data_IF_799352142404
#
_entry.id   IF_799352142404
#
_cell.length_a   1.000
_cell.length_b   1.000
_cell.length_c   1.000
_cell.angle_alpha   90.00
_cell.angle_beta   90.00
_cell.angle_gamma   90.00
#
_symmetry.space_group_name_H-M   'P 1'
#
loop_
_entity.id
_entity.type
_entity.pdbx_description
1 polymer ?
#
# COMPACT_ATOMS: atom_id res chain seq x y z
N UNK A 1 5.33 11.81 -8.88
CA UNK A 1 4.01 11.55 -7.73
C UNK A 1 4.05 9.56 -8.16
N UNK A 2 3.64 8.98 -6.91
CA UNK A 2 3.28 7.53 -6.88
C UNK A 2 2.10 7.24 -8.22
N UNK A 3 2.28 6.39 -8.92
CA UNK A 3 1.63 5.54 -9.91
C UNK A 3 1.04 4.09 -9.32
N UNK A 4 -0.11 4.38 -9.92
CA UNK A 4 -0.80 2.78 -10.00
C UNK A 4 -1.00 2.30 -11.44
N UNK A 5 -0.14 1.15 -11.48
CA UNK A 5 0.29 0.69 -12.80
C UNK A 5 -0.60 -0.80 -13.11
N UNK A 6 -1.37 -0.70 -14.16
CA UNK A 6 -2.38 -2.25 -14.40
C UNK A 6 -1.39 -2.85 -15.02
N UNK A 7 -0.71 -4.47 -14.03
CA UNK A 7 -0.58 -5.44 -14.05
C UNK A 7 -1.25 -6.56 -14.86
N UNK A 8 -3.04 -6.43 -14.17
CA UNK A 8 -3.86 -7.36 -14.99
C UNK A 8 -5.36 -6.83 -14.32
N UNK A 9 -6.19 -7.35 -15.28
CA UNK A 9 -7.73 -6.72 -14.91
C UNK A 9 -7.97 -6.75 -13.21
N UNK A 10 -7.49 -7.07 -12.46
CA UNK A 10 -7.82 -6.85 -10.61
C UNK A 10 -6.37 -6.61 -10.16
N UNK A 11 -5.59 -6.30 -10.56
CA UNK A 11 -3.62 -6.09 -9.94
C UNK A 11 -3.06 -5.23 -10.47
N UNK A 12 -2.97 -4.05 -9.58
CA UNK A 12 -1.98 -3.25 -9.85
C UNK A 12 -0.96 -3.04 -9.19
N UNK A 13 0.19 -2.82 -9.98
CA UNK A 13 1.52 -2.25 -9.01
C UNK A 13 1.76 -1.00 -8.57
N UNK A 14 2.34 -0.09 -7.23
CA UNK A 14 2.82 1.16 -7.56
C UNK A 14 4.48 1.37 -7.19
N UNK A 15 4.68 2.32 -7.72
CA UNK A 15 5.71 3.06 -8.01
C UNK A 15 6.13 4.32 -8.05
N UNK A 16 6.96 5.02 -7.48
CA UNK A 16 7.39 5.87 -8.08
C UNK A 16 7.69 6.74 -9.59
N UNK A 17 7.35 7.51 -9.86
CA UNK A 17 7.30 7.71 -11.64
C UNK A 17 8.57 8.10 -11.71
N UNK A 18 9.14 8.30 -10.91
CA UNK A 18 11.00 8.58 -11.28
C UNK A 18 11.59 7.69 -11.66
N UNK A 19 11.04 6.30 -10.59
CA UNK A 19 11.75 5.00 -10.69
C UNK A 19 10.88 4.09 -11.46
N UNK A 20 11.03 4.10 -13.05
CA UNK A 20 10.24 2.90 -13.52
C UNK A 20 10.89 1.93 -13.99
N UNK A 21 11.96 1.94 -13.88
CA UNK A 21 12.85 0.74 -14.17
C UNK A 21 13.22 -0.19 -12.39
N UNK A 22 13.04 0.21 -11.37
CA UNK A 22 12.45 -0.32 -10.05
C UNK A 22 11.43 -1.27 -9.97
N UNK A 23 11.47 -1.83 -8.83
CA UNK A 23 10.24 -3.07 -8.46
C UNK A 23 9.60 -2.31 -7.76
N UNK A 24 8.04 -2.99 -7.84
CA UNK A 24 7.04 -2.11 -6.87
C UNK A 24 7.09 -2.12 -5.84
N UNK A 25 6.47 -1.14 -5.42
CA UNK A 25 6.68 -0.83 -3.56
C UNK A 25 5.35 -1.07 -2.91
N UNK A 26 4.33 -1.47 -4.13
CA UNK A 26 3.06 -2.16 -3.34
C UNK A 26 2.65 -3.01 -4.45
N UNK A 27 1.51 -3.84 -4.54
CA UNK A 27 0.90 -4.58 -4.74
C UNK A 27 -0.22 -4.45 -4.71
N UNK A 28 -1.28 -3.92 -5.31
CA UNK A 28 -2.62 -4.05 -4.44
C UNK A 28 -3.80 -5.29 -5.81
N UNK A 29 -4.85 -6.18 -5.48
CA UNK A 29 -5.71 -6.91 -5.71
C UNK A 29 -6.99 -5.83 -5.25
N UNK A 30 -7.56 -6.34 -6.13
CA UNK A 30 -9.00 -5.57 -6.32
C UNK A 30 -9.98 -6.73 -6.06
N UNK A 31 -11.01 -6.94 -5.35
CA UNK A 31 -12.08 -8.08 -5.73
C UNK A 31 -13.44 -7.22 -5.51
N UNK A 32 -13.80 -7.59 -6.12
CA UNK A 32 -15.69 -7.10 -6.30
C UNK A 32 -16.42 -8.23 -6.09
N UNK A 33 -17.27 -7.29 -4.45
CA UNK A 33 -17.91 -8.45 -3.81
C UNK A 33 -19.33 -7.68 -4.39
N UNK A 34 -20.88 -8.01 -3.49
CA UNK A 34 -21.51 -7.96 -4.16
C UNK A 34 -22.11 -6.60 -3.52
N UNK A 35 -21.47 -6.40 -2.56
CA UNK A 35 -22.25 -5.17 -1.75
C UNK A 35 -20.96 -4.35 -1.47
N UNK A 36 -19.65 -4.89 -1.82
CA UNK A 36 -18.72 -3.85 -1.39
C UNK A 36 -17.26 -3.82 -2.59
N UNK A 37 -16.62 -3.25 -2.27
CA UNK A 37 -15.04 -3.57 -2.67
C UNK A 37 -14.40 -4.01 -1.87
N UNK A 38 -12.94 -4.34 -2.24
CA UNK A 38 -12.46 -5.55 -1.39
C UNK A 38 -11.00 -5.02 -2.17
N UNK A 39 -10.00 -4.21 -1.54
CA UNK A 39 -8.54 -4.03 -1.89
C UNK A 39 -7.95 -4.65 -0.79
N UNK A 40 -6.49 -5.59 -1.18
CA UNK A 40 -5.50 -5.99 -0.61
C UNK A 40 -4.22 -5.85 -1.15
N UNK A 41 -3.57 -4.99 -0.49
CA UNK A 41 -2.30 -4.55 -0.94
C UNK A 41 -1.00 -5.16 0.31
N UNK A 42 -0.31 -5.22 -0.81
CA UNK A 42 1.28 -6.13 -0.21
C UNK A 42 2.10 -4.45 0.03
N UNK A 43 2.63 -4.01 0.91
CA UNK A 43 3.46 -2.74 0.69
C UNK A 43 4.88 -3.75 1.06
N UNK A 44 5.97 -3.58 0.12
CA UNK A 44 7.40 -4.22 0.26
C UNK A 44 8.07 -2.81 1.05
N UNK A 45 8.18 -2.89 2.51
CA UNK A 45 8.75 -1.97 3.16
C UNK A 45 10.05 -1.14 3.14
N UNK A 46 11.41 -2.41 1.87
CA UNK A 46 12.13 -2.05 2.27
C UNK A 46 12.33 -1.24 0.96
N UNK A 47 11.52 -0.61 -0.26
CA UNK A 47 11.53 0.23 -1.08
C UNK A 47 11.53 1.64 -0.40
N UNK A 48 10.71 1.43 0.17
CA UNK A 48 10.08 2.80 0.89
C UNK A 48 11.79 3.37 1.76
N UNK A 49 11.91 4.66 1.72
CA UNK A 49 12.89 5.57 1.90
C UNK A 49 12.26 6.22 3.27
N UNK A 50 11.42 6.88 3.20
CA UNK A 50 11.33 8.09 4.28
C UNK A 50 10.00 7.53 5.16
N UNK A 51 9.35 7.75 6.29
CA UNK A 51 8.04 8.18 6.32
C UNK A 51 7.36 9.17 5.75
N UNK A 52 8.07 10.04 5.06
CA UNK A 52 6.79 11.01 4.09
C UNK A 52 6.69 10.27 2.68
N UNK A 53 7.16 9.44 2.35
CA UNK A 53 7.30 8.39 1.34
C UNK A 53 6.43 7.78 1.63
N UNK A 54 6.57 6.76 3.05
CA UNK A 54 5.48 5.91 2.97
C UNK A 54 4.10 6.91 3.28
N UNK A 55 4.00 7.64 3.51
CA UNK A 55 2.83 8.38 4.03
C UNK A 55 2.02 8.55 2.49
N UNK A 56 3.03 9.51 1.57
CA UNK A 56 2.41 9.78 0.14
C UNK A 56 2.16 8.30 -0.72
N UNK A 57 2.66 7.00 -0.36
CA UNK A 57 2.43 5.82 -0.91
C UNK A 57 0.93 5.64 -0.14
N UNK A 58 0.40 5.52 0.93
CA UNK A 58 -0.66 5.29 1.88
C UNK A 58 -1.72 5.68 1.07
N UNK A 59 -1.70 7.52 1.05
CA UNK A 59 -2.39 8.31 0.29
C UNK A 59 -2.57 8.09 -0.83
N UNK A 60 -2.08 7.75 -2.11
CA UNK A 60 -1.99 7.28 -3.48
C UNK A 60 -2.90 5.68 -3.76
N UNK A 61 -2.85 4.82 -2.30
CA UNK A 61 -3.53 3.47 -2.54
C UNK A 61 -4.86 4.41 -1.77
N UNK A 62 -5.25 5.24 -1.22
CA UNK A 62 -6.51 5.04 -0.56
C UNK A 62 -7.55 6.22 -1.58
N UNK A 63 -6.65 6.81 -2.58
CA UNK A 63 -6.89 8.04 -3.57
C UNK A 63 -7.52 6.78 -5.07
N UNK A 64 -6.51 5.55 -5.14
CA UNK A 64 -7.09 4.60 -5.91
C UNK A 64 -8.05 3.83 -5.80
N UNK A 65 -8.10 3.83 -4.56
CA UNK A 65 -8.76 2.77 -3.81
C UNK A 65 -10.35 3.41 -3.69
N UNK A 66 -10.66 5.21 -3.97
CA UNK A 66 -11.49 5.74 -4.13
C UNK A 66 -12.33 5.61 -5.20
N UNK A 67 -11.04 5.63 -6.65
CA UNK A 67 -11.46 5.64 -7.62
C UNK A 67 -11.72 4.10 -8.18
N UNK A 68 -11.46 3.41 -7.56
CA UNK A 68 -12.43 1.90 -7.70
C UNK A 68 -13.36 1.57 -7.45
N UNK A 69 -13.57 2.20 -6.21
CA UNK A 69 -15.19 2.34 -5.35
C UNK A 69 -16.08 3.16 -6.53
N UNK A 70 -15.89 3.88 -6.80
CA UNK A 70 -16.61 5.32 -7.93
C UNK A 70 -16.57 4.28 -9.13
N UNK A 71 -15.73 3.76 -9.96
CA UNK A 71 -15.81 2.91 -10.92
C UNK A 71 -16.82 1.93 -10.87
N UNK A 72 -16.81 1.14 -9.97
CA UNK A 72 -17.53 -0.39 -9.52
C UNK A 72 -18.78 -0.05 -9.02
N UNK A 73 -19.16 1.32 -8.84
CA UNK A 73 -20.57 1.81 -8.59
C UNK A 73 -21.00 1.36 -6.75
N UNK A 74 -19.78 1.21 -6.21
CA UNK A 74 -19.82 0.57 -4.46
C UNK A 74 -19.96 1.52 -3.22
N UNK A 75 -20.32 1.35 -2.30
CA UNK A 75 -20.95 2.10 -1.36
C UNK A 75 -20.18 2.29 -0.37
N UNK A 76 -19.35 0.48 -0.30
CA UNK A 76 -18.28 0.33 0.65
C UNK A 76 -17.28 0.43 -0.06
N UNK A 77 -16.16 0.18 0.66
CA UNK A 77 -14.61 0.07 0.17
C UNK A 77 -13.71 -0.36 1.62
N UNK A 78 -13.51 -1.43 1.31
CA UNK A 78 -12.39 -1.55 2.74
C UNK A 78 -10.81 -2.22 2.07
N UNK A 79 -10.16 -1.26 2.26
CA UNK A 79 -8.25 -1.66 1.99
C UNK A 79 -7.95 -2.43 3.17
N UNK A 80 -7.17 -3.46 2.81
CA UNK A 80 -6.59 -4.53 3.80
C UNK A 80 -4.56 -4.15 3.45
N UNK A 81 -4.18 -3.44 4.38
CA UNK A 81 -2.76 -3.59 4.06
C UNK A 81 -1.47 -4.55 5.27
N UNK A 82 -0.80 -5.05 4.44
CA UNK A 82 -0.13 -5.93 4.82
C UNK A 82 1.81 -5.67 4.27
N UNK A 83 2.07 -4.93 5.40
CA UNK A 83 3.32 -3.98 5.70
C UNK A 83 4.57 -5.06 5.93
N UNK A 84 5.58 -5.73 5.04
CA UNK A 84 6.47 -6.44 5.21
C UNK A 84 7.83 -5.88 4.56
N UNK A 85 8.66 -6.01 5.52
CA UNK A 85 10.40 -6.07 5.23
C UNK A 85 11.50 -5.94 6.00
N UNK A 86 12.47 -5.32 5.28
CA UNK A 86 13.56 -5.05 6.44
C UNK A 86 13.68 -3.63 6.45
N UNK A 87 14.03 -2.71 7.41
CA UNK A 87 14.48 -1.26 7.22
C UNK A 87 16.01 -1.28 8.25
N UNK A 88 16.52 -0.02 8.18
CA UNK A 88 17.61 0.39 8.71
C UNK A 88 16.71 1.37 9.93
N UNK A 89 17.45 1.02 10.87
CA UNK A 89 16.80 1.97 11.89
C UNK A 89 16.90 3.81 11.86
N UNK A 90 17.65 3.89 11.11
CA UNK A 90 17.15 5.99 10.23
C UNK A 90 16.08 5.91 9.82
N UNK A 91 15.45 4.96 9.13
CA UNK A 91 13.69 5.40 8.74
C UNK A 91 12.50 4.95 9.68
N UNK A 92 12.30 5.89 10.57
CA UNK A 92 11.65 5.91 11.91
C UNK A 92 9.71 5.52 10.87
N UNK A 93 9.60 5.13 10.33
CA UNK A 93 8.05 4.42 10.33
C UNK A 93 7.28 4.33 11.79
N UNK A 94 6.05 5.05 11.42
CA UNK A 94 4.96 4.36 12.41
C UNK A 94 4.18 3.30 12.80
N UNK A 95 5.68 1.66 12.13
CA UNK A 95 5.13 0.66 12.32
C UNK A 95 5.73 -0.17 13.00
N UNK A 96 4.91 -0.62 13.94
CA UNK A 96 5.13 -1.78 15.01
C UNK A 96 6.55 -2.71 14.71
N UNK A 97 7.96 -2.27 15.13
CA UNK A 97 8.94 -2.91 14.27
C UNK A 97 9.93 -4.51 15.31
N UNK A 98 10.30 -5.41 14.96
CA UNK A 98 10.99 -5.72 15.58
C UNK A 98 12.55 -5.51 15.40
N UNK A 99 13.32 -5.06 16.48
CA UNK A 99 14.73 -4.86 16.52
C UNK A 99 15.70 -5.60 16.65
N UNK A 100 16.41 -5.95 15.83
CA UNK A 100 17.65 -7.00 15.70
C UNK A 100 18.94 -5.93 16.27
N UNK A 101 20.02 -7.45 16.91
CA UNK A 101 21.36 -6.27 17.80
C UNK A 101 22.04 -5.77 16.70
N UNK A 102 22.06 -5.82 15.17
CA UNK A 102 22.59 -5.08 14.00
C UNK A 102 22.00 -4.00 13.43
N UNK A 103 21.06 -3.63 14.40
CA UNK A 103 20.29 -1.91 13.92
C UNK A 103 19.76 -2.25 12.72
N UNK A 104 19.27 -3.52 12.41
CA UNK A 104 18.24 -3.50 11.61
C UNK A 104 17.10 -3.76 11.99
N UNK A 105 15.67 -3.39 11.18
CA UNK A 105 14.64 -3.65 12.26
C UNK A 105 13.22 -4.40 11.12
N UNK A 106 12.55 -5.20 11.91
CA UNK A 106 11.80 -6.48 10.88
C UNK A 106 10.24 -5.49 11.06
N UNK A 107 9.31 -5.26 10.14
CA UNK A 107 8.32 -4.67 9.95
C UNK A 107 7.29 -6.29 9.42
N UNK A 108 6.31 -6.59 10.08
CA UNK A 108 5.54 -7.97 9.26
C UNK A 108 4.07 -7.18 10.19
N UNK A 109 3.62 -6.48 9.52
CA UNK A 109 1.87 -5.84 10.13
C UNK A 109 0.90 -5.83 9.48
N UNK A 110 -0.23 -6.34 9.89
CA UNK A 110 -1.27 -6.37 9.15
C UNK A 110 -2.22 -5.13 9.79
N UNK A 111 -3.11 -4.28 8.86
CA UNK A 111 -4.38 -3.50 9.25
C UNK A 111 -5.20 -3.25 8.09
N UNK A 112 -6.34 -2.98 8.44
CA UNK A 112 -7.50 -2.54 7.39
C UNK A 112 -7.97 -1.26 7.84
N UNK A 113 -8.53 -0.54 7.16
CA UNK A 113 -9.43 0.91 6.70
C UNK A 113 -10.02 0.60 5.96
N UNK A 114 -11.52 1.66 6.18
CA UNK A 114 -12.76 1.27 5.41
C UNK A 114 -12.85 2.56 4.96
N UNK A 115 -13.11 3.37 3.45
CA UNK A 115 -13.58 4.00 3.14
C UNK A 115 -15.08 4.07 3.16
N UNK A 116 -15.18 5.48 4.07
CA UNK A 116 -16.58 5.67 4.14
C UNK A 116 -17.11 6.67 2.67
N UNK A 117 -18.05 6.82 2.62
CA UNK A 117 -18.79 8.11 1.73
C UNK A 117 -18.85 9.64 1.59
N UNK A 118 -17.35 9.83 0.65
CA UNK A 118 -16.92 11.20 0.60
C UNK A 118 -17.80 11.40 -0.82
#
# INVERSE_FOLDING_TARGET
MWQALSISHNIFGFQLEQNWDEAWTAVALVKEMHDKLEIRVDIHIFYVKSREEYEQLLEAIRYFANMKKREAGKKNCVIYFQCKGILTEAIELPLPVTRYKNGRMFVDVEFSEELGNI
#
